data_IF_396709747171
#
_entry.id   IF_396709747171
#
_cell.length_a   1.000
_cell.length_b   1.000
_cell.length_c   1.000
_cell.angle_alpha   90.00
_cell.angle_beta   90.00
_cell.angle_gamma   90.00
#
_symmetry.space_group_name_H-M   'P 1'
#
loop_
_entity.id
_entity.type
_entity.pdbx_description
1 polymer ?
#
# COMPACT_ATOMS: atom_id res chain seq x y z
N UNK A 1 -0.71 -9.88 6.83
CA UNK A 1 -0.15 -8.98 5.81
C UNK A 1 0.98 -8.38 5.67
N UNK A 2 1.24 -7.64 6.57
CA UNK A 2 2.71 -6.97 6.15
C UNK A 2 4.04 -8.10 5.43
N UNK A 3 4.19 -9.37 6.32
CA UNK A 3 5.18 -9.89 5.49
C UNK A 3 4.57 -10.01 3.88
N UNK A 4 3.33 -9.76 3.13
CA UNK A 4 3.01 -10.36 1.81
C UNK A 4 3.13 -8.47 1.47
N UNK A 5 3.23 -7.63 2.18
CA UNK A 5 3.50 -6.56 1.47
C UNK A 5 5.39 -5.97 0.98
N UNK A 6 5.95 -6.37 2.23
CA UNK A 6 7.13 -6.30 2.12
C UNK A 6 7.74 -7.47 1.02
N UNK A 7 7.00 -8.75 1.08
CA UNK A 7 7.72 -9.84 -0.14
C UNK A 7 7.52 -8.95 -1.27
N UNK A 8 6.27 -8.73 -1.63
CA UNK A 8 5.88 -7.61 -2.64
C UNK A 8 6.74 -6.84 -3.68
N UNK A 9 7.10 -6.06 -2.61
CA UNK A 9 8.06 -5.08 -2.77
C UNK A 9 9.36 -5.52 -3.20
N UNK A 10 10.08 -6.39 -2.19
CA UNK A 10 11.22 -7.13 -2.11
C UNK A 10 11.36 -8.20 -3.80
N UNK A 11 10.37 -8.88 -4.22
CA UNK A 11 10.04 -9.22 -5.80
C UNK A 11 9.97 -8.10 -6.48
N UNK A 12 9.26 -7.15 -6.16
CA UNK A 12 9.20 -6.06 -7.57
C UNK A 12 9.49 -4.76 -7.36
N UNK A 13 10.97 -4.36 -6.74
CA UNK A 13 11.50 -3.36 -6.30
C UNK A 13 11.44 -1.88 -7.31
N UNK A 14 11.22 -1.98 -8.25
CA UNK A 14 11.27 -1.37 -9.92
C UNK A 14 9.56 -0.81 -9.99
N UNK A 15 8.30 -1.53 -9.35
CA UNK A 15 7.42 -1.59 -9.96
C UNK A 15 6.26 -1.58 -8.04
N UNK A 16 6.72 -1.83 -7.06
CA UNK A 16 5.96 -1.64 -5.79
C UNK A 16 7.17 -0.56 -4.86
N UNK A 17 6.43 -0.13 -3.92
CA UNK A 17 7.22 0.70 -2.76
C UNK A 17 6.13 0.55 -1.92
N UNK A 18 6.28 0.13 -0.26
CA UNK A 18 5.75 -0.02 0.53
C UNK A 18 6.46 1.43 1.67
N UNK A 19 5.14 1.98 1.91
CA UNK A 19 5.15 3.00 3.32
C UNK A 19 4.31 2.98 4.14
N UNK A 20 4.79 3.16 5.91
CA UNK A 20 4.05 3.61 6.63
C UNK A 20 3.28 4.53 6.56
N UNK A 21 2.14 5.30 6.66
CA UNK A 21 1.50 5.80 6.61
C UNK A 21 1.12 6.68 8.07
N UNK A 22 1.62 5.76 9.28
CA UNK A 22 1.18 6.04 10.23
C UNK A 22 0.89 4.58 11.36
N UNK A 23 0.35 4.90 12.44
CA UNK A 23 0.09 4.10 13.20
C UNK A 23 -1.48 3.86 14.11
N UNK A 24 -2.43 3.03 14.10
CA UNK A 24 -3.03 2.88 14.85
C UNK A 24 -3.38 3.38 16.03
N UNK A 25 -4.58 3.29 17.02
CA UNK A 25 -4.36 3.63 18.25
C UNK A 25 -3.57 2.16 19.10
N UNK A 26 -3.87 1.23 18.73
CA UNK A 26 -3.66 -0.19 19.07
C UNK A 26 -1.90 -0.12 18.99
N UNK A 27 -1.19 0.63 17.92
CA UNK A 27 0.36 0.25 17.80
C UNK A 27 0.59 -0.09 16.29
N UNK A 28 -0.42 -0.76 15.68
CA UNK A 28 -0.28 -1.49 14.42
C UNK A 28 -0.05 -0.54 13.40
N UNK A 29 0.64 -0.78 12.12
CA UNK A 29 1.04 -0.03 11.47
C UNK A 29 -0.05 0.48 10.28
N UNK A 30 0.09 1.43 9.56
CA UNK A 30 -0.62 1.78 8.87
C UNK A 30 -0.26 1.53 7.50
N UNK A 31 -0.33 0.87 6.72
CA UNK A 31 0.36 0.58 5.65
C UNK A 31 -0.22 1.08 4.28
N UNK A 32 0.93 2.06 3.52
CA UNK A 32 0.60 2.18 1.88
C UNK A 32 1.34 1.46 0.72
N UNK A 33 0.59 0.66 -0.01
CA UNK A 33 1.18 -0.19 -0.92
C UNK A 33 0.94 0.86 -2.69
N UNK A 34 1.79 1.63 -3.30
CA UNK A 34 2.56 2.55 -4.43
C UNK A 34 2.99 1.33 -5.61
N UNK A 35 1.84 1.22 -6.15
CA UNK A 35 2.23 0.40 -7.86
C UNK A 35 2.19 0.91 -8.80
N UNK A 36 3.51 0.89 -9.54
CA UNK A 36 3.11 1.83 -11.05
C UNK A 36 4.55 0.86 -11.72
N UNK A 37 4.31 1.18 -13.32
CA UNK A 37 5.21 0.58 -13.94
C UNK A 37 6.56 1.13 -13.99
N UNK A 38 6.72 2.08 -13.56
CA UNK A 38 8.12 2.36 -12.71
C UNK A 38 7.93 3.83 -12.10
N UNK A 39 9.41 3.99 -11.72
CA UNK A 39 9.10 5.26 -10.19
C UNK A 39 7.61 4.86 -9.64
N UNK A 40 7.48 4.18 -8.55
CA UNK A 40 6.30 3.75 -8.09
C UNK A 40 6.76 4.84 -6.65
N UNK A 41 7.05 5.54 -6.17
CA UNK A 41 7.55 6.13 -5.09
C UNK A 41 8.13 7.66 -5.41
N UNK A 42 7.33 7.89 -6.79
CA UNK A 42 7.55 9.51 -7.42
C UNK A 42 6.20 9.49 -8.09
N UNK A 43 5.87 11.17 -8.11
CA UNK A 43 4.67 11.81 -8.92
C UNK A 43 5.36 11.69 -10.50
N UNK A 44 4.61 11.38 -11.46
CA UNK A 44 4.97 11.45 -12.47
C UNK A 44 4.38 12.35 -13.54
N UNK A 45 4.60 13.58 -14.08
CA UNK A 45 3.90 14.39 -14.60
C UNK A 45 2.87 13.61 -15.65
N UNK A 46 1.48 14.10 -15.65
CA UNK A 46 0.55 13.89 -16.60
C UNK A 46 -0.15 11.96 -16.48
N UNK A 47 0.47 11.56 -14.80
CA UNK A 47 0.16 9.85 -14.76
C UNK A 47 -0.78 10.47 -13.76
N UNK A 48 -1.80 10.12 -13.81
CA UNK A 48 -3.05 10.11 -12.34
C UNK A 48 -2.90 9.16 -11.89
N UNK A 49 -2.93 9.89 -10.10
CA UNK A 49 -2.72 8.64 -9.10
C UNK A 49 -3.94 8.19 -8.76
N UNK A 50 -4.50 7.26 -8.45
CA UNK A 50 -5.71 6.40 -7.78
C UNK A 50 -5.41 5.71 -6.69
N UNK A 51 -6.37 5.71 -5.92
CA UNK A 51 -6.03 5.12 -4.51
C UNK A 51 -7.20 4.30 -4.34
N UNK A 52 -6.81 3.19 -3.60
CA UNK A 52 -7.86 2.12 -2.81
C UNK A 52 -7.61 1.80 -1.57
N UNK A 53 -8.80 1.65 -0.50
CA UNK A 53 -8.74 2.30 0.64
C UNK A 53 -9.52 1.48 1.50
N UNK A 54 -9.62 0.11 1.77
CA UNK A 54 -10.38 -1.06 2.69
C UNK A 54 -10.23 -1.13 4.03
N UNK A 55 -11.39 -1.53 4.49
CA UNK A 55 -11.20 -2.17 6.19
C UNK A 55 -11.16 -0.95 7.06
N UNK A 56 -12.11 0.45 6.50
CA UNK A 56 -11.83 1.34 7.62
C UNK A 56 -12.65 1.26 9.14
N UNK A 57 -13.55 0.42 8.93
CA UNK A 57 -14.13 -0.14 9.60
C UNK A 57 -13.49 -2.07 9.56
N UNK A 58 -12.98 -2.30 10.70
CA UNK A 58 -12.27 -3.34 11.05
C UNK A 58 -13.30 -4.98 10.76
N UNK A 59 -14.46 -4.85 10.78
CA UNK A 59 -15.48 -5.73 10.70
C UNK A 59 -15.88 -6.04 8.91
N UNK A 60 -15.44 -4.75 8.01
CA UNK A 60 -15.52 -4.95 6.82
C UNK A 60 -14.32 -5.22 5.72
N UNK A 61 -14.06 -6.96 6.19
CA UNK A 61 -13.13 -7.30 5.78
C UNK A 61 -12.41 -8.12 4.45
N UNK A 62 -13.98 -7.75 3.50
CA UNK A 62 -14.06 -8.53 2.17
C UNK A 62 -13.09 -6.81 1.78
N UNK A 63 -13.09 -5.96 2.00
CA UNK A 63 -12.05 -5.09 1.29
C UNK A 63 -10.25 -4.98 1.67
N UNK A 64 -10.43 -6.28 2.78
CA UNK A 64 -9.15 -6.58 2.95
C UNK A 64 -8.16 -7.53 2.52
N UNK A 65 -9.34 -8.24 1.62
CA UNK A 65 -8.50 -9.33 0.66
C UNK A 65 -8.46 -9.08 -0.80
N UNK A 66 -8.92 -8.41 -1.28
CA UNK A 66 -9.41 -8.14 -2.28
C UNK A 66 -8.65 -7.21 -2.90
#
# INVERSE_FOLDING_TARGET
MTSILQDLVSRYPSKASLVEIGKSQGGKSLWAMALSAYAPNQHVLLRPEVKYIGNMHGNEVVGLEV
#
